data_IF_139245087027
#
_entry.id   IF_139245087027
#
_cell.length_a   1.000
_cell.length_b   1.000
_cell.length_c   1.000
_cell.angle_alpha   90.00
_cell.angle_beta   90.00
_cell.angle_gamma   90.00
#
_symmetry.space_group_name_H-M   'P 1'
#
loop_
_entity.id
_entity.type
_entity.pdbx_description
1 polymer ?
#
# COMPACT_ATOMS: atom_id res chain seq x y z
N UNK A 1 13.27 5.26 17.70
CA UNK A 1 13.58 5.64 16.48
C UNK A 1 13.08 5.62 14.88
N UNK A 2 13.41 6.82 13.95
CA UNK A 2 12.62 7.24 13.43
C UNK A 2 12.89 6.00 12.34
N UNK A 3 14.03 4.93 12.00
CA UNK A 3 13.72 3.62 11.24
C UNK A 3 12.91 3.09 11.68
N UNK A 4 12.28 3.11 13.10
CA UNK A 4 11.16 1.52 13.51
C UNK A 4 10.01 1.92 12.93
N UNK A 5 9.76 2.93 12.23
CA UNK A 5 8.31 3.50 12.22
C UNK A 5 7.43 2.92 11.02
N UNK A 6 6.36 2.81 10.87
CA UNK A 6 5.83 1.80 9.76
C UNK A 6 5.59 3.05 8.40
N UNK A 7 6.32 3.12 7.51
CA UNK A 7 5.57 3.72 6.41
C UNK A 7 4.33 3.44 5.86
N UNK A 8 3.59 4.27 5.74
CA UNK A 8 2.36 3.86 4.70
C UNK A 8 2.55 4.93 3.33
N UNK A 9 2.63 4.24 2.97
CA UNK A 9 2.51 4.71 1.08
C UNK A 9 0.88 4.69 0.64
N UNK A 10 0.95 5.60 0.64
CA UNK A 10 -1.14 5.72 0.29
C UNK A 10 -1.15 7.02 -1.06
N UNK A 11 -1.01 6.18 -2.03
CA UNK A 11 -1.56 7.24 -3.33
C UNK A 11 -3.42 7.44 -3.35
N UNK A 12 -3.59 8.73 -2.81
CA UNK A 12 -4.40 9.22 -2.81
C UNK A 12 -5.14 9.90 -4.21
N UNK A 13 -4.17 10.33 -4.80
CA UNK A 13 -4.64 11.18 -5.88
C UNK A 13 -5.53 10.22 -6.96
N UNK A 14 -6.71 10.61 -7.59
CA UNK A 14 -7.74 10.27 -7.96
C UNK A 14 -8.36 8.85 -7.89
N UNK A 15 -8.44 8.15 -6.68
CA UNK A 15 -9.06 7.24 -5.93
C UNK A 15 -10.32 7.85 -5.71
N UNK A 16 -11.18 7.01 -5.67
CA UNK A 16 -13.10 7.34 -5.43
C UNK A 16 -12.92 7.57 -3.98
N UNK A 17 -14.02 8.56 -3.90
CA UNK A 17 -13.80 8.95 -2.67
C UNK A 17 -14.59 7.46 -2.09
N UNK A 18 -15.14 7.07 -1.91
CA UNK A 18 -16.03 5.77 -1.35
C UNK A 18 -14.72 4.68 -0.97
N UNK A 19 -13.96 4.60 -1.67
CA UNK A 19 -13.21 3.67 -1.59
C UNK A 19 -12.03 4.53 -0.41
N UNK A 20 -11.33 5.56 -0.86
CA UNK A 20 -10.64 6.11 0.55
C UNK A 20 -11.38 6.07 1.49
N UNK A 21 -12.63 6.80 1.79
CA UNK A 21 -13.63 6.49 2.96
C UNK A 21 -13.42 5.34 3.58
N UNK A 22 -13.70 4.07 3.00
CA UNK A 22 -13.26 2.65 3.50
C UNK A 22 -12.22 2.49 4.20
N UNK A 23 -10.86 3.11 3.55
CA UNK A 23 -9.68 2.58 3.47
C UNK A 23 -9.53 3.28 4.77
N UNK A 24 -9.61 4.61 4.60
CA UNK A 24 -9.16 5.72 5.96
C UNK A 24 -9.64 5.04 6.91
N UNK A 25 -10.69 4.63 6.95
CA UNK A 25 -11.82 3.63 8.64
C UNK A 25 -10.37 2.79 8.76
N UNK A 26 -10.34 1.76 8.42
CA UNK A 26 -9.49 0.68 7.90
C UNK A 26 -8.07 0.72 8.87
N UNK A 27 -7.55 1.90 7.76
CA UNK A 27 -6.07 2.27 8.35
C UNK A 27 -6.10 2.85 10.11
N UNK A 28 -7.03 3.95 9.89
CA UNK A 28 -7.20 4.39 11.64
C UNK A 28 -7.28 3.21 12.85
N UNK A 29 -8.50 2.73 12.44
CA UNK A 29 -8.48 1.27 13.29
C UNK A 29 -6.96 0.68 13.51
N UNK A 30 -6.85 0.43 12.15
CA UNK A 30 -5.38 -0.75 12.25
C UNK A 30 -3.76 0.12 12.30
N UNK A 31 -3.59 1.14 12.73
CA UNK A 31 -2.73 1.93 13.07
C UNK A 31 -2.87 2.10 14.16
N UNK A 32 -4.16 2.36 15.28
CA UNK A 32 -4.38 2.41 16.55
C UNK A 32 -3.02 2.09 17.27
N UNK A 33 -2.33 3.37 18.06
CA UNK A 33 -1.11 2.62 19.04
C UNK A 33 0.06 1.96 18.00
N UNK A 34 -0.05 2.33 16.80
CA UNK A 34 1.18 1.96 15.71
C UNK A 34 1.58 3.45 15.50
N UNK A 35 3.33 3.44 15.70
CA UNK A 35 3.90 4.93 15.11
C UNK A 35 4.04 4.56 13.87
N UNK A 36 3.08 5.26 12.76
CA UNK A 36 3.54 5.47 11.30
C UNK A 36 3.11 6.35 10.67
N UNK A 37 3.83 6.42 9.91
CA UNK A 37 3.92 7.65 8.69
C UNK A 37 3.46 7.84 7.74
N UNK A 38 2.20 8.77 7.30
CA UNK A 38 1.40 8.29 6.08
C UNK A 38 2.20 9.14 5.01
N UNK A 39 2.39 8.89 3.94
CA UNK A 39 3.37 9.02 2.90
C UNK A 39 2.22 9.35 1.83
N UNK A 40 1.32 10.35 1.35
CA UNK A 40 0.17 10.91 0.65
C UNK A 40 0.42 10.96 -0.57
N UNK A 41 1.77 11.92 -0.99
CA UNK A 41 2.46 12.64 -2.12
C UNK A 41 3.13 11.67 -2.51
N UNK A 42 2.84 11.19 -3.94
CA UNK A 42 3.97 10.03 -4.51
C UNK A 42 5.43 10.68 -5.15
N UNK A 43 5.41 11.99 -5.30
CA UNK A 43 5.96 12.98 -5.98
C UNK A 43 7.49 13.57 -4.95
N UNK A 44 7.06 12.33 -3.91
CA UNK A 44 8.12 12.42 -2.76
C UNK A 44 8.94 10.90 -2.63
N UNK A 45 8.16 10.48 -3.57
CA UNK A 45 9.37 8.88 -3.80
C UNK A 45 10.53 9.20 -3.86
N UNK A 46 10.49 9.72 -5.11
CA UNK A 46 12.39 10.13 -5.74
C UNK A 46 13.43 11.11 -4.96
N UNK A 47 12.46 11.71 -4.16
CA UNK A 47 13.66 12.72 -4.10
C UNK A 47 14.30 11.91 -2.82
N UNK A 48 14.14 11.22 -1.90
CA UNK A 48 15.20 10.69 -1.15
C UNK A 48 14.58 9.30 -1.27
N UNK A 49 16.09 8.61 -1.89
CA UNK A 49 15.69 7.10 -2.44
C UNK A 49 16.29 6.28 -0.95
N UNK A 50 16.73 6.30 -0.45
CA UNK A 50 17.48 6.11 0.91
C UNK A 50 16.52 5.64 1.96
N UNK A 51 15.25 6.58 1.51
CA UNK A 51 14.18 6.78 2.65
C UNK A 51 13.76 5.56 3.35
N UNK A 52 13.10 4.65 2.45
CA UNK A 52 11.82 3.11 2.11
C UNK A 52 13.16 1.90 2.37
N UNK A 53 14.42 2.06 2.41
CA UNK A 53 15.17 0.85 2.49
C UNK A 53 15.23 0.14 3.40
N UNK A 54 15.41 -0.86 3.65
CA UNK A 54 14.99 -1.32 4.95
C UNK A 54 14.20 -1.18 6.09
N UNK A 55 13.20 -0.97 5.19
CA UNK A 55 12.16 -0.18 6.54
C UNK A 55 10.80 -1.39 6.46
N UNK A 56 9.67 -1.30 7.15
CA UNK A 56 8.25 -1.43 7.28
C UNK A 56 7.31 -1.03 6.42
N UNK A 57 6.41 -1.66 5.72
CA UNK A 57 6.02 -0.70 4.27
C UNK A 57 4.86 -1.22 4.50
N UNK A 58 3.61 -0.33 4.47
CA UNK A 58 2.57 -0.74 4.09
C UNK A 58 1.81 0.22 2.68
N UNK A 59 2.07 -0.31 1.83
CA UNK A 59 1.14 -0.37 0.72
C UNK A 59 -0.37 -0.18 1.12
N UNK A 60 -1.24 1.03 1.26
CA UNK A 60 -2.75 1.25 0.66
C UNK A 60 -3.10 2.01 -0.31
N UNK A 61 -3.91 0.91 -0.95
CA UNK A 61 -4.20 1.80 -2.39
C UNK A 61 -5.54 1.36 -2.80
N UNK A 62 -6.59 2.62 -2.59
CA UNK A 62 -7.80 3.16 -2.99
C UNK A 62 -7.65 3.08 -4.83
N UNK A 63 -8.41 1.97 -5.12
CA UNK A 63 -8.86 2.17 -6.46
C UNK A 63 -10.00 2.66 -6.63
N UNK A 64 -10.02 3.41 -7.69
CA UNK A 64 -11.49 4.48 -8.42
C UNK A 64 -11.92 3.62 -9.28
N UNK A 65 -13.20 4.33 -9.48
CA UNK A 65 -13.74 3.61 -10.94
C UNK A 65 -12.85 2.96 -11.97
N UNK A 66 -13.17 1.45 -12.10
CA UNK A 66 -12.79 0.31 -13.23
C UNK A 66 -11.43 0.28 -12.73
N UNK A 67 -11.29 -0.18 -11.74
CA UNK A 67 -9.81 -0.79 -10.77
C UNK A 67 -8.69 0.85 -10.90
N UNK A 68 -8.91 1.59 -10.97
CA UNK A 68 -8.02 3.35 -11.89
C UNK A 68 -7.19 3.64 -10.33
N UNK A 69 -6.13 4.28 -10.15
CA UNK A 69 -5.71 5.09 -9.45
C UNK A 69 -4.37 5.22 -10.00
N UNK A 70 -4.42 7.18 -10.46
CA UNK A 70 -2.65 7.07 -11.20
C UNK A 70 -2.10 7.88 -10.06
N UNK A 71 -1.97 7.58 -8.70
CA UNK A 71 -1.02 7.08 -7.98
C UNK A 71 -0.22 5.83 -7.65
N UNK A 72 -1.28 5.32 -7.91
CA UNK A 72 -0.55 4.02 -7.97
C UNK A 72 0.30 3.73 -8.79
N UNK A 73 -0.06 3.71 -10.26
CA UNK A 73 0.78 3.85 -11.56
C UNK A 73 2.43 4.68 -11.18
N UNK A 74 2.21 5.69 -10.63
CA UNK A 74 3.78 6.63 -10.15
C UNK A 74 4.26 5.87 -9.46
N UNK A 75 4.12 4.96 -8.18
CA UNK A 75 4.42 3.92 -7.26
C UNK A 75 5.20 3.00 -8.25
N UNK A 76 4.25 1.84 -9.10
CA UNK A 76 4.75 1.49 -10.28
C UNK A 76 5.55 1.40 -11.02
N UNK A 77 6.01 2.70 -11.45
CA UNK A 77 6.79 3.20 -12.03
C UNK A 77 8.17 3.95 -11.22
N UNK A 78 7.85 3.99 -10.18
CA UNK A 78 8.85 4.02 -9.19
C UNK A 78 9.73 2.89 -8.87
N UNK A 79 9.00 1.93 -8.62
CA UNK A 79 9.03 0.43 -8.21
C UNK A 79 10.26 -0.41 -9.22
N UNK A 80 9.82 0.27 -10.36
CA UNK A 80 10.42 -0.57 -11.68
C UNK A 80 11.31 -0.11 -12.33
N UNK A 81 11.96 1.07 -12.00
CA UNK A 81 12.68 1.94 -11.94
C UNK A 81 14.61 1.52 -11.99
N UNK A 82 14.38 0.17 -11.54
CA UNK A 82 15.77 -0.40 -11.25
C UNK A 82 16.46 -0.91 -10.57
N UNK A 83 16.39 0.30 -9.38
CA UNK A 83 17.24 1.03 -8.32
C UNK A 83 17.07 0.29 -6.68
N UNK A 84 16.80 -0.69 -6.96
CA UNK A 84 16.25 -1.63 -5.34
C UNK A 84 16.14 -0.59 -4.86
N UNK A 85 14.64 0.39 -4.95
CA UNK A 85 14.68 1.22 -3.96
C UNK A 85 14.14 1.02 -2.46
N UNK A 86 13.38 -0.18 -2.45
CA UNK A 86 13.24 -0.81 -1.26
C UNK A 86 13.77 -2.15 -1.07
N UNK A 87 15.24 -2.24 -1.17
CA UNK A 87 16.40 -2.94 -0.72
C UNK A 87 15.97 -3.32 1.05
N UNK A 88 15.80 -4.92 1.18
CA UNK A 88 15.76 -5.27 2.81
C UNK A 88 14.36 -4.69 3.60
N UNK A 89 13.33 -4.04 2.55
CA UNK A 89 11.92 -3.83 3.09
C UNK A 89 11.45 -4.85 3.35
N UNK A 90 10.10 -4.50 4.29
CA UNK A 90 9.18 -5.92 4.50
C UNK A 90 7.66 -5.11 4.56
N UNK A 91 7.06 -5.98 3.40
CA UNK A 91 5.71 -4.96 3.68
C UNK A 91 4.33 -5.98 3.55
N UNK A 92 3.60 -5.47 3.60
CA UNK A 92 1.92 -5.24 3.43
C UNK A 92 1.23 -4.65 2.39
N UNK A 93 0.45 -4.73 2.15
CA UNK A 93 -0.62 -3.94 1.62
C UNK A 93 -1.94 -3.98 1.78
N UNK A 94 -2.94 -3.01 2.10
CA UNK A 94 -4.68 -3.18 1.81
C UNK A 94 -4.75 -2.61 0.66
N UNK A 95 -5.44 -3.19 -0.28
CA UNK A 95 -6.38 -2.56 -1.48
C UNK A 95 -8.03 -2.60 -1.28
N UNK A 96 -8.28 -1.49 -1.57
CA UNK A 96 -10.09 -1.28 -2.14
C UNK A 96 -10.56 -1.04 -3.02
N UNK A 97 -11.28 -1.44 -4.26
CA UNK A 97 -12.00 -1.37 -5.44
C UNK A 97 -13.50 -1.76 -5.18
N UNK A 98 -14.11 -1.99 -5.89
CA UNK A 98 -15.42 -1.77 -6.51
C UNK A 98 -15.44 -3.79 -6.48
N UNK A 99 -14.37 -4.53 -7.12
CA UNK A 99 -14.35 -5.83 -6.95
C UNK A 99 -13.20 -6.42 -6.52
N UNK A 100 -13.43 -7.64 -6.30
CA UNK A 100 -12.54 -8.89 -6.02
C UNK A 100 -11.30 -8.31 -7.49
N UNK A 101 -11.92 -8.82 -8.08
CA UNK A 101 -10.78 -8.75 -10.11
C UNK A 101 -9.99 -7.63 -9.37
N UNK A 102 -10.58 -6.40 -9.16
CA UNK A 102 -9.60 -5.72 -9.24
C UNK A 102 -8.38 -5.20 -8.08
N UNK A 103 -8.59 -5.79 -6.88
CA UNK A 103 -7.96 -5.67 -6.02
C UNK A 103 -6.80 -6.95 -5.92
N UNK A 104 -7.40 -8.34 -6.48
CA UNK A 104 -6.39 -9.49 -6.75
C UNK A 104 -5.41 -9.30 -7.88
N UNK A 105 -5.73 -8.35 -9.14
CA UNK A 105 -4.60 -7.75 -10.20
C UNK A 105 -3.35 -6.98 -9.76
N UNK A 106 -4.11 -6.13 -9.08
CA UNK A 106 -3.48 -5.00 -8.40
C UNK A 106 -2.70 -5.69 -7.59
N UNK A 107 -2.97 -6.37 -6.55
CA UNK A 107 -1.80 -6.98 -5.74
C UNK A 107 -0.92 -8.04 -6.29
N UNK A 108 -1.08 -8.79 -6.77
CA UNK A 108 -0.35 -9.90 -8.10
C UNK A 108 0.85 -8.82 -8.31
N UNK A 109 0.31 -7.77 -9.08
CA UNK A 109 1.43 -6.63 -10.27
C UNK A 109 2.03 -5.64 -9.15
N UNK A 110 1.76 -5.16 -8.14
CA UNK A 110 2.42 -4.86 -6.89
C UNK A 110 3.31 -5.57 -6.38
N UNK A 111 3.02 -6.96 -5.94
CA UNK A 111 4.12 -7.60 -5.55
C UNK A 111 4.90 -7.70 -6.13
N UNK A 112 4.70 -8.54 -7.67
CA UNK A 112 6.02 -8.62 -8.61
C UNK A 112 6.90 -7.26 -8.10
N UNK A 113 6.19 -6.03 -8.17
CA UNK A 113 6.90 -4.64 -8.85
C UNK A 113 7.67 -4.64 -7.08
N UNK A 114 7.09 -4.77 -6.61
CA UNK A 114 7.78 -4.38 -4.83
C UNK A 114 8.93 -5.47 -4.43
N UNK A 115 8.82 -6.82 -5.13
CA UNK A 115 9.52 -8.10 -4.80
C UNK A 115 10.67 -7.82 -5.59
N UNK A 116 10.72 -6.83 -6.77
CA UNK A 116 12.00 -6.76 -8.06
C UNK A 116 12.83 -5.53 -7.16
N UNK A 117 11.94 -4.72 -6.75
CA UNK A 117 12.77 -3.83 -5.85
C UNK A 117 13.17 -3.75 -4.90
N UNK A 118 13.33 -5.10 -3.60
CA UNK A 118 13.61 -5.48 -3.11
C UNK A 118 12.98 -5.93 -2.06
N UNK A 119 11.84 -5.70 -1.89
CA UNK A 119 10.99 -5.80 -1.02
C UNK A 119 10.04 -6.87 -0.58
N UNK A 120 10.37 -7.19 0.61
CA UNK A 120 9.92 -8.84 0.98
C UNK A 120 8.19 -8.64 1.54
N UNK A 121 7.67 -9.97 1.14
CA UNK A 121 6.07 -10.29 1.80
C UNK A 121 5.88 -11.17 2.68
N UNK A 122 5.84 -11.13 3.63
CA UNK A 122 5.63 -12.34 4.89
C UNK A 122 3.97 -12.50 5.47
N UNK A 123 4.19 -13.84 5.38
CA UNK A 123 2.53 -14.40 6.12
C UNK A 123 1.43 -14.14 4.14
N UNK A 124 0.51 -13.40 4.96
CA UNK A 124 -0.36 -12.66 3.93
C UNK A 124 -0.06 -11.40 3.59
N UNK A 125 0.32 -11.01 2.84
CA UNK A 125 0.38 -9.73 2.69
C UNK A 125 -0.85 -8.61 1.91
N UNK A 126 -2.24 -9.27 1.41
CA UNK A 126 -2.72 -8.58 0.71
C UNK A 126 -4.14 -8.70 2.12
N UNK A 127 -4.89 -7.36 1.91
CA UNK A 127 -5.69 -7.12 3.07
C UNK A 127 -6.67 -6.49 2.18
N UNK A 128 -7.99 -7.26 1.66
CA UNK A 128 -8.63 -6.80 0.26
C UNK A 128 -10.24 -5.83 1.00
N UNK A 129 -10.90 -5.09 0.39
CA UNK A 129 -11.85 -4.63 0.60
C UNK A 129 -12.74 -3.92 -0.55
N UNK A 130 -13.66 -4.55 -0.59
CA UNK A 130 -14.18 -4.45 -1.57
C UNK A 130 -16.10 -4.10 -1.41
N UNK A 131 -16.33 -4.72 -0.64
CA UNK A 131 -18.24 -4.81 -0.65
C UNK A 131 -17.92 -3.56 1.49
N UNK A 132 -17.68 -4.32 2.24
CA UNK A 132 -17.59 -4.19 3.29
C UNK A 132 -16.49 -3.59 4.28
N UNK A 133 -16.44 -2.79 5.40
CA UNK A 133 -15.33 -2.87 6.07
C UNK A 133 -15.56 -3.79 7.22
N UNK A 134 -16.53 -4.79 7.45
CA UNK A 134 -15.72 -6.12 8.01
C UNK A 134 -15.04 -7.28 7.44
N UNK A 135 -14.75 -7.00 6.44
CA UNK A 135 -14.37 -8.03 5.21
C UNK A 135 -12.63 -7.39 5.51
N UNK A 136 -12.29 -6.29 5.63
CA UNK A 136 -11.17 -5.59 6.28
C UNK A 136 -10.67 -6.54 8.04
N UNK A 137 -11.62 -5.91 8.26
CA UNK A 137 -11.77 -6.24 10.01
C UNK A 137 -11.09 -7.93 9.65
N UNK A 138 -11.70 -8.64 9.22
CA UNK A 138 -11.56 -9.99 9.71
C UNK A 138 -10.16 -10.52 8.71
N UNK A 139 -10.13 -10.30 7.55
CA UNK A 139 -8.16 -10.23 7.06
C UNK A 139 -7.15 -9.25 7.83
N UNK A 140 -7.60 -8.12 8.68
CA UNK A 140 -6.24 -7.43 9.34
C UNK A 140 -6.01 -8.68 10.16
N UNK A 141 -7.11 -9.12 10.60
CA UNK A 141 -6.51 -9.59 12.10
C UNK A 141 -6.29 -11.22 11.95
N UNK A 142 -6.16 -11.93 10.22
CA UNK A 142 -5.33 -12.67 10.40
C UNK A 142 -4.35 -12.29 9.73
N UNK A 143 -3.79 -11.33 9.09
CA UNK A 143 -2.34 -10.58 8.67
C UNK A 143 -1.06 -10.22 9.58
#
# INVERSE_FOLDING_TARGET
MENDRLLVLYPQKRGSEKERARLDEVLEAALDGIDAEIVENMDLLEQDPERYRGRRLLFAVPLGKNGINRGYYEVLAWLRGGEQVLSGAVGGMIIDAESEFYTKATARELAVAANRAGCAFVGRPLVEGTASLDNYLIQAAHS
#
